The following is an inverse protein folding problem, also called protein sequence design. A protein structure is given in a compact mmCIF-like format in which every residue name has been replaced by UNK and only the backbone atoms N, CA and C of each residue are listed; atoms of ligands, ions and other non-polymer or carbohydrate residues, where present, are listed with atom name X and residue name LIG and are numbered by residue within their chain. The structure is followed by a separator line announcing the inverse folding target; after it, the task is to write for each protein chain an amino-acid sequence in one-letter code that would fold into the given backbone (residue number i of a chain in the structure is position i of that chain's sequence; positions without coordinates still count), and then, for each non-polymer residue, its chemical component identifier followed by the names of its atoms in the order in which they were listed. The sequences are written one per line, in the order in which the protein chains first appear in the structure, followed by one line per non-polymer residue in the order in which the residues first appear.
data_IF_439153750262
#
_entry.id   IF_439153750262
#
_cell.length_a   1.000
_cell.length_b   1.000
_cell.length_c   1.000
_cell.angle_alpha   90.00
_cell.angle_beta   90.00
_cell.angle_gamma   90.00
#
_symmetry.space_group_name_H-M   'P 1'
#
loop_
_entity.id
_entity.type
_entity.pdbx_description
1 polymer ?
#
# COMPACT_ATOMS: atom_id res chain seq x y z
N UNK A 1 1.53 42.34 29.92
CA UNK A 1 1.63 41.42 28.62
C UNK A 1 2.21 39.93 29.68
N UNK A 2 0.91 39.37 29.86
CA UNK A 2 1.88 37.86 30.11
C UNK A 2 0.68 36.56 30.00
N UNK A 3 -0.20 36.69 29.08
CA UNK A 3 -1.35 35.92 28.83
C UNK A 3 -1.63 35.42 27.39
N UNK A 4 -0.63 35.75 26.11
CA UNK A 4 -0.64 35.57 24.96
C UNK A 4 0.41 34.42 24.79
N UNK A 5 0.97 33.99 25.23
CA UNK A 5 1.70 32.95 25.29
C UNK A 5 1.16 30.96 25.17
N UNK A 6 0.00 30.56 25.80
CA UNK A 6 -0.84 29.36 25.92
C UNK A 6 -1.29 28.83 24.63
N UNK A 7 -1.65 29.95 23.65
CA UNK A 7 -2.82 29.14 22.89
C UNK A 7 -2.01 28.55 21.14
N UNK A 8 -0.32 28.87 21.39
CA UNK A 8 0.01 27.79 20.03
C UNK A 8 0.59 26.70 20.80
N UNK A 9 0.07 26.00 22.22
CA UNK A 9 0.26 24.71 22.32
C UNK A 9 -0.61 23.64 22.26
N UNK A 10 -1.26 23.68 21.38
CA UNK A 10 -2.92 23.30 21.52
C UNK A 10 -2.89 22.95 19.93
N UNK A 11 -1.83 23.02 18.65
CA UNK A 11 -1.76 22.81 17.45
C UNK A 11 -0.51 21.70 17.37
N UNK A 12 -0.72 20.47 17.45
CA UNK A 12 -1.35 19.65 16.21
C UNK A 12 -1.64 18.27 16.82
N UNK A 13 -2.83 18.17 16.68
CA UNK A 13 -3.46 16.78 17.47
C UNK A 13 -3.45 16.50 15.50
N UNK A 14 -3.41 16.71 14.50
CA UNK A 14 -4.48 16.16 13.67
C UNK A 14 -3.38 15.73 12.74
N UNK A 15 -2.46 14.92 13.46
CA UNK A 15 -1.89 13.68 12.23
C UNK A 15 -3.15 12.88 11.89
N UNK A 16 -3.87 13.29 10.94
CA UNK A 16 -4.47 12.16 10.02
C UNK A 16 -3.22 11.14 9.86
N UNK A 17 -3.51 10.17 10.24
CA UNK A 17 -3.41 9.03 9.59
C UNK A 17 -3.39 9.13 8.29
N UNK A 18 -2.33 8.66 6.91
CA UNK A 18 -2.88 8.82 5.42
C UNK A 18 -3.51 7.59 4.99
N UNK A 19 -4.58 7.40 6.12
CA UNK A 19 -5.94 6.68 5.28
C UNK A 19 -6.64 7.03 4.30
N UNK A 20 -7.08 6.71 3.36
CA UNK A 20 -8.23 7.26 2.55
C UNK A 20 -9.55 7.13 3.43
N UNK A 21 -10.69 7.51 2.66
CA UNK A 21 -11.77 6.97 3.19
C UNK A 21 -12.25 5.73 3.37
N UNK A 22 -12.15 5.05 2.35
CA UNK A 22 -11.59 3.78 2.44
C UNK A 22 -10.98 2.67 3.19
N UNK A 23 -10.31 3.44 4.38
CA UNK A 23 -9.54 2.61 5.07
C UNK A 23 -7.86 2.39 4.05
N UNK A 24 -7.62 2.28 3.11
CA UNK A 24 -6.15 2.39 2.59
C UNK A 24 -5.36 3.45 3.03
N UNK A 25 -4.12 2.80 3.27
CA UNK A 25 -3.12 3.40 3.57
C UNK A 25 -2.00 3.85 2.63
N UNK A 26 -1.59 4.75 2.09
CA UNK A 26 -0.62 4.96 1.08
C UNK A 26 0.55 4.86 1.55
N UNK A 27 1.34 4.10 0.42
CA UNK A 27 2.96 3.70 0.61
C UNK A 27 3.92 4.72 -0.20
N UNK A 28 3.23 4.82 -1.22
CA UNK A 28 4.52 5.36 -2.08
C UNK A 28 3.79 5.44 -3.69
N UNK A 29 4.55 6.10 -4.73
CA UNK A 29 4.35 6.44 -5.78
C UNK A 29 5.76 5.77 -7.02
N UNK A 30 5.23 4.77 -7.59
CA UNK A 30 6.32 4.35 -8.66
C UNK A 30 6.87 5.11 -9.39
N UNK A 31 7.95 5.03 -10.44
CA UNK A 31 8.05 6.22 -11.09
C UNK A 31 7.21 6.48 -12.31
N UNK A 32 6.71 5.29 -12.50
CA UNK A 32 5.63 5.03 -13.44
C UNK A 32 4.27 6.11 -13.47
N UNK A 33 4.34 6.55 -11.82
CA UNK A 33 3.51 7.17 -11.97
C UNK A 33 1.87 6.38 -10.71
N UNK A 34 2.38 4.79 -11.01
CA UNK A 34 1.06 3.65 -9.77
C UNK A 34 1.59 4.05 -8.20
N UNK A 35 0.68 4.68 -7.50
CA UNK A 35 -0.19 4.92 -6.51
C UNK A 35 -0.15 3.39 -5.85
N UNK A 36 0.47 3.00 -4.40
CA UNK A 36 0.77 1.98 -4.00
C UNK A 36 -0.49 2.49 -2.67
N UNK A 37 -0.94 1.44 -2.21
CA UNK A 37 -1.61 1.32 -0.44
C UNK A 37 -1.73 -0.01 -0.03
N UNK A 38 -1.67 -0.03 1.00
CA UNK A 38 -2.07 -1.16 1.78
C UNK A 38 -3.33 -0.81 2.68
N UNK A 39 -4.08 -2.22 3.20
CA UNK A 39 -5.08 -2.16 3.68
C UNK A 39 -5.05 -3.50 4.42
N UNK A 40 -5.96 -4.14 5.58
CA UNK A 40 -6.19 -5.19 6.21
C UNK A 40 -4.66 -6.17 6.53
N UNK A 41 -3.94 -5.05 7.46
CA UNK A 41 -2.61 -5.88 7.51
C UNK A 41 -3.11 -6.98 8.72
N UNK A 42 -2.97 -7.83 8.68
CA UNK A 42 -2.50 -9.04 9.79
C UNK A 42 -1.61 -9.86 9.74
N UNK A 43 -0.69 -10.24 11.37
CA UNK A 43 -0.15 -11.02 11.83
C UNK A 43 0.08 -12.52 11.62
N UNK A 44 0.93 -13.20 10.72
CA UNK A 44 0.47 -14.68 10.87
C UNK A 44 1.66 -15.21 11.76
N UNK A 45 2.87 -14.59 12.51
CA UNK A 45 3.77 -14.48 13.67
C UNK A 45 4.41 -13.75 13.83
N UNK A 46 5.74 -14.14 14.53
CA UNK A 46 6.46 -13.04 14.77
C UNK A 46 7.27 -11.95 13.89
N UNK A 47 7.10 -12.03 12.77
CA UNK A 47 8.10 -11.65 11.85
C UNK A 47 7.44 -11.85 10.01
N UNK A 48 6.47 -12.30 9.96
CA UNK A 48 5.56 -12.50 9.45
C UNK A 48 4.29 -11.95 9.09
N UNK A 49 3.98 -11.07 8.04
CA UNK A 49 2.47 -10.62 8.07
C UNK A 49 1.71 -10.24 6.41
N UNK A 50 0.48 -10.11 6.54
CA UNK A 50 0.00 -10.10 5.35
C UNK A 50 -0.93 -9.49 4.93
N UNK A 51 -0.93 -8.92 3.72
CA UNK A 51 -2.00 -7.81 3.59
C UNK A 51 -2.53 -7.98 1.96
N UNK A 52 -3.66 -6.65 1.74
CA UNK A 52 -3.53 -6.21 0.54
C UNK A 52 -3.20 -5.10 0.34
N UNK A 53 -2.61 -5.36 -1.16
CA UNK A 53 -2.08 -4.31 -1.64
C UNK A 53 -2.87 -3.75 -3.13
N UNK A 54 -2.94 -2.55 -3.25
CA UNK A 54 -3.17 -1.31 -3.71
C UNK A 54 -2.70 -0.85 -5.27
N UNK A 55 -2.29 -1.32 -6.19
CA UNK A 55 -2.09 -0.64 -7.37
C UNK A 55 -2.07 -0.15 -8.01
N UNK A 56 -2.61 1.36 -7.90
CA UNK A 56 -3.77 2.54 -8.47
C UNK A 56 -2.81 3.01 -9.86
N UNK A 57 -3.25 2.54 -11.06
CA UNK A 57 -2.57 2.62 -12.52
C UNK A 57 -2.71 4.40 -12.72
N UNK A 58 -1.64 5.07 -13.28
CA UNK A 58 -2.12 6.19 -14.08
C UNK A 58 -2.81 6.69 -14.83
N UNK A 59 -3.70 7.47 -14.48
CA UNK A 59 -4.42 7.97 -16.03
C UNK A 59 -3.47 8.35 -17.07
N UNK A 60 -4.39 7.68 -18.37
CA UNK A 60 -3.74 8.01 -19.31
C UNK A 60 -4.57 8.80 -20.91
N UNK A 61 -4.16 9.76 -21.23
CA UNK A 61 -5.10 9.98 -22.79
C UNK A 61 -4.83 9.57 -24.04
N UNK A 62 -6.25 9.52 -24.60
CA UNK A 62 -6.58 8.39 -25.68
C UNK A 62 -6.32 9.30 -26.54
N UNK A 63 -6.43 8.48 -27.31
CA UNK A 63 -5.45 9.18 -28.82
C UNK A 63 -6.41 10.67 -29.44
N UNK A 64 -7.99 10.75 -28.42
CA UNK A 64 -8.56 12.10 -28.79
C UNK A 64 -7.80 12.93 -27.47
N UNK A 65 -7.25 12.87 -26.82
CA UNK A 65 -6.84 13.81 -26.06
C UNK A 65 -7.64 13.57 -24.26
N UNK A 66 -8.20 13.21 -24.11
CA UNK A 66 -9.11 12.71 -23.08
C UNK A 66 -8.64 11.71 -22.00
N UNK A 67 -8.49 12.41 -20.74
CA UNK A 67 -8.14 11.46 -19.57
C UNK A 67 -8.71 10.31 -19.29
N UNK A 68 -8.53 9.33 -19.12
CA UNK A 68 -8.67 7.75 -19.14
C UNK A 68 -8.36 7.28 -17.86
N UNK A 69 -9.15 6.97 -16.87
CA UNK A 69 -8.71 5.62 -15.56
C UNK A 69 -8.70 4.57 -16.16
N UNK A 70 -7.07 4.20 -15.62
CA UNK A 70 -6.95 2.41 -16.09
C UNK A 70 -7.30 1.93 -15.13
N UNK A 71 -8.00 1.94 -13.95
CA UNK A 71 -8.25 0.87 -12.98
C UNK A 71 -6.95 0.70 -12.18
N UNK A 72 -6.88 -0.45 -11.62
CA UNK A 72 -5.90 -0.68 -10.35
C UNK A 72 -5.81 -2.44 -10.30
N UNK A 73 -4.82 -2.92 -9.76
CA UNK A 73 -4.77 -4.06 -9.45
C UNK A 73 -4.70 -4.48 -8.07
N UNK A 74 -5.19 -5.39 -7.55
CA UNK A 74 -5.24 -5.98 -6.06
C UNK A 74 -4.35 -7.13 -5.63
N UNK A 75 -3.69 -6.96 -4.97
CA UNK A 75 -3.07 -8.17 -4.86
C UNK A 75 -2.73 -8.78 -3.00
N UNK A 76 -3.14 -10.03 -3.08
CA UNK A 76 -2.85 -10.71 -1.40
C UNK A 76 -1.06 -10.79 -1.70
N UNK A 77 -0.37 -10.07 -0.48
CA UNK A 77 1.07 -10.61 -0.11
C UNK A 77 1.32 -10.75 1.35
N UNK A 78 2.22 -11.45 1.22
CA UNK A 78 2.65 -12.04 2.58
C UNK A 78 4.27 -11.41 2.79
N UNK A 79 4.71 -10.68 3.99
CA UNK A 79 6.02 -10.40 3.75
C UNK A 79 6.72 -11.21 5.14
N UNK A 80 7.89 -11.35 4.77
CA UNK A 80 8.57 -12.33 5.43
C UNK A 80 10.18 -11.31 5.93
N UNK A 81 9.88 -10.75 6.96
CA UNK A 81 10.30 -9.45 7.74
C UNK A 81 11.55 -10.27 7.96
N UNK A 82 12.35 -11.30 8.84
CA UNK A 82 13.63 -11.72 9.09
C UNK A 82 14.78 -12.00 7.52
N UNK A 83 14.06 -12.24 6.56
CA UNK A 83 14.97 -12.95 5.30
C UNK A 83 14.76 -11.89 4.13
N UNK A 84 13.77 -10.38 4.41
CA UNK A 84 13.83 -9.37 3.77
C UNK A 84 13.16 -10.36 2.05
N UNK A 85 12.01 -11.08 2.26
CA UNK A 85 11.59 -11.71 1.43
C UNK A 85 9.24 -11.07 1.56
N UNK A 86 9.41 -11.63 -0.35
CA UNK A 86 7.79 -11.33 -0.10
C UNK A 86 6.64 -12.33 -0.87
N UNK A 87 5.86 -12.97 -0.81
CA UNK A 87 4.59 -13.54 -1.83
C UNK A 87 4.03 -12.96 -1.90
N UNK A 88 3.28 -13.37 -3.48
CA UNK A 88 2.21 -12.65 -3.57
C UNK A 88 1.17 -13.76 -4.13
N UNK A 89 -0.06 -14.47 -3.37
CA UNK A 89 -1.30 -15.16 -3.50
C UNK A 89 -1.82 -15.17 -4.84
N UNK A 90 -2.33 -13.68 -4.52
CA UNK A 90 -3.79 -13.61 -5.16
C UNK A 90 -3.27 -12.21 -6.16
N UNK A 91 -3.54 -12.05 -7.48
CA UNK A 91 -4.08 -10.53 -7.80
C UNK A 91 -5.21 -10.66 -8.90
N UNK A 92 -5.92 -9.79 -8.35
CA UNK A 92 -7.29 -9.28 -9.24
C UNK A 92 -7.09 -7.62 -9.88
N UNK A 93 -7.46 -7.85 -11.74
CA UNK A 93 -7.06 -6.58 -12.32
C UNK A 93 -8.68 -6.18 -11.96
N UNK A 94 -8.90 -5.29 -12.07
CA UNK A 94 -10.69 -4.01 -11.83
C UNK A 94 -10.06 -3.01 -13.06
N UNK A 95 -11.51 -2.54 -13.48
CA UNK A 95 -11.14 -1.68 -14.45
C UNK A 95 -11.56 -0.44 -13.77
N UNK A 96 -11.54 0.87 -13.75
CA UNK A 96 -11.38 2.03 -13.48
C UNK A 96 -13.06 2.52 -12.62
N UNK A 97 -14.27 1.41 -13.12
CA UNK A 97 -15.25 1.24 -11.94
C UNK A 97 -15.33 0.47 -10.92
N UNK A 98 -14.34 -0.19 -10.83
CA UNK A 98 -13.87 -1.66 -9.48
C UNK A 98 -14.85 -2.69 -10.07
N UNK A 99 -14.95 -2.56 -11.34
CA UNK A 99 -15.74 -4.27 -11.52
C UNK A 99 -14.14 -4.95 -12.24
N UNK A 100 -13.72 -6.37 -11.70
CA UNK A 100 -12.83 -7.29 -11.51
C UNK A 100 -12.94 -7.59 -13.33
N UNK A 101 -12.11 -7.37 -13.56
CA UNK A 101 -11.80 -7.99 -15.24
C UNK A 101 -11.06 -8.84 -15.36
N UNK A 102 -10.14 -9.04 -14.54
CA UNK A 102 -9.13 -10.56 -14.73
C UNK A 102 -8.78 -10.88 -13.17
N UNK A 103 -8.29 -12.20 -13.46
CA UNK A 103 -7.53 -12.85 -11.96
C UNK A 103 -6.85 -14.20 -12.06
N UNK A 104 -5.85 -13.90 -10.87
CA UNK A 104 -4.77 -14.13 -11.08
C UNK A 104 -4.63 -14.85 -10.02
N UNK A 105 -4.49 -16.74 -10.18
CA UNK A 105 -3.77 -17.72 -8.75
C UNK A 105 -2.19 -17.35 -9.13
N UNK A 106 -1.51 -16.86 -8.08
CA UNK A 106 0.14 -16.76 -7.76
C UNK A 106 0.63 -17.39 -6.94
N UNK A 107 0.08 -18.29 -6.01
CA UNK A 107 0.47 -19.17 -4.90
C UNK A 107 1.51 -20.08 -5.57
N UNK A 108 1.57 -20.25 -7.12
CA UNK A 108 2.77 -20.90 -7.25
C UNK A 108 4.39 -20.34 -7.97
N UNK A 109 4.03 -18.96 -7.63
CA UNK A 109 4.93 -18.10 -7.98
C UNK A 109 6.18 -18.31 -6.58
N UNK A 110 6.12 -18.80 -5.70
CA UNK A 110 7.15 -18.71 -5.07
C UNK A 110 7.05 -17.41 -3.52
N UNK A 111 8.35 -17.69 -3.19
CA UNK A 111 8.89 -16.74 -1.92
C UNK A 111 10.05 -15.75 -3.09
N UNK A 112 9.86 -14.29 -3.12
CA UNK A 112 10.46 -13.71 -3.65
C UNK A 112 11.74 -12.50 -3.11
N UNK A 113 12.89 -12.18 -3.03
CA UNK A 113 13.69 -11.68 -2.68
C UNK A 113 12.97 -9.81 -2.94
N UNK A 114 13.14 -9.13 -1.80
CA UNK A 114 12.90 -8.15 -2.10
C UNK A 114 14.17 -7.07 -2.86
N UNK A 115 14.04 -6.55 -3.72
CA UNK A 115 14.60 -5.62 -4.73
C UNK A 115 14.72 -4.32 -3.95
N UNK A 116 16.03 -3.86 -3.76
CA UNK A 116 16.45 -2.92 -2.94
C UNK A 116 15.65 -1.49 -3.77
N UNK A 117 14.91 -0.42 -3.76
CA UNK A 117 15.05 0.73 -4.50
C UNK A 117 13.67 0.50 -5.33
N UNK A 118 12.42 -0.74 -5.00
CA UNK A 118 11.65 -1.35 -5.75
C UNK A 118 10.47 -0.50 -5.14
N UNK A 119 8.94 -0.97 -5.38
CA UNK A 119 8.20 -1.22 -5.01
C UNK A 119 7.97 -1.72 -3.94
N UNK A 120 8.40 -3.00 -3.88
CA UNK A 120 8.09 -4.17 -3.19
C UNK A 120 8.60 -3.65 -1.82
N UNK A 121 10.24 -3.25 -2.04
CA UNK A 121 10.65 -2.69 -0.95
C UNK A 121 9.65 -1.80 0.33
N UNK A 122 9.34 -0.45 -0.30
CA UNK A 122 8.37 0.11 0.45
C UNK A 122 7.41 -0.45 0.63
N UNK A 123 6.40 -1.40 0.12
CA UNK A 123 5.65 -1.87 0.66
C UNK A 123 6.24 -2.98 2.19
N UNK A 124 7.13 -3.58 1.59
CA UNK A 124 7.22 -4.67 3.03
C UNK A 124 7.86 -3.59 4.13
N UNK A 125 8.94 -2.69 3.76
CA UNK A 125 8.95 -1.69 4.92
C UNK A 125 8.17 -1.73 5.74
N UNK A 126 6.78 -1.06 5.07
CA UNK A 126 5.52 -0.66 5.89
C UNK A 126 4.96 -1.69 6.46
N UNK A 127 4.64 -3.18 5.96
CA UNK A 127 4.06 -4.29 6.47
C UNK A 127 4.97 -4.44 7.83
N UNK A 128 6.26 -4.38 7.23
CA UNK A 128 7.37 -4.93 8.76
C UNK A 128 7.35 -3.82 9.92
N UNK A 129 7.32 -2.85 9.60
CA UNK A 129 7.30 -1.46 10.61
C UNK A 129 5.74 -1.19 10.92
N UNK A 130 5.01 -1.12 10.37
CA UNK A 130 3.32 -1.15 11.08
C UNK A 130 3.21 -2.64 11.88
N UNK A 131 3.58 -3.53 11.55
CA UNK A 131 3.53 -4.86 12.08
C UNK A 131 4.65 -5.03 13.11
N UNK A 132 5.36 -4.78 13.57
CA UNK A 132 6.19 -4.51 15.19
C UNK A 132 5.26 -3.51 16.00
N UNK A 133 4.48 -1.97 15.39
CA UNK A 133 3.35 -1.54 16.23
C UNK A 133 2.41 -2.22 17.13
N UNK A 134 1.96 -3.64 16.06
CA UNK A 134 0.96 -4.23 16.99
C UNK A 134 1.22 -4.99 17.27
N UNK A 135 2.63 -5.12 18.25
CA UNK A 135 2.59 -6.29 19.31
C UNK A 135 2.81 -5.75 20.44
N UNK A 136 2.70 -4.16 20.65
CA UNK A 136 2.66 -3.48 22.17
C UNK A 136 0.97 -3.00 22.38
#
# INVERSE_FOLDING_TARGET
MKTFLLAFLLFPLFYYSQQDTNGWYYVGTGVDGTKNYIKNLERKNSDTFSAWIKMALPSKKNKKGITVSRGYYLQYWTAYCYDNEYSVSDTTLYNSKGTPTDSFDRSDEGIKKVIPDSVAEGITSVMCEAGKMLQN
#
